data_IF_715529474357
#
_entry.id   IF_715529474357
#
_cell.length_a   1.000
_cell.length_b   1.000
_cell.length_c   1.000
_cell.angle_alpha   90.00
_cell.angle_beta   90.00
_cell.angle_gamma   90.00
#
_symmetry.space_group_name_H-M   'P 1'
#
loop_
_entity.id
_entity.type
_entity.pdbx_description
1 polymer ?
#
# COMPACT_ATOMS: atom_id res chain seq x y z
N UNK A 1 -3.41 -4.44 9.29
CA UNK A 1 -2.44 -3.58 9.35
C UNK A 1 -3.39 -2.68 8.09
N UNK A 2 -4.19 -3.07 7.57
CA UNK A 2 -5.24 -2.28 6.28
C UNK A 2 -5.68 -1.69 7.09
N UNK A 3 -6.93 -2.32 8.11
CA UNK A 3 -7.96 -1.72 8.11
C UNK A 3 -7.70 -0.22 9.45
N UNK A 4 -7.21 -0.53 10.35
CA UNK A 4 -6.29 0.61 11.06
C UNK A 4 -5.72 1.28 10.97
N UNK A 5 -5.20 1.40 9.49
CA UNK A 5 -3.97 2.38 8.99
C UNK A 5 -4.92 3.06 8.19
N UNK A 6 -5.90 2.53 7.34
CA UNK A 6 -6.96 3.36 6.31
C UNK A 6 -8.40 3.29 6.23
N UNK A 7 -8.54 2.01 5.70
CA UNK A 7 -9.39 1.39 5.77
C UNK A 7 -10.69 1.70 6.37
N UNK A 8 -10.70 1.39 7.73
CA UNK A 8 -11.85 1.90 8.71
C UNK A 8 -12.30 3.54 8.11
N UNK A 9 -11.36 4.62 8.39
CA UNK A 9 -11.90 5.93 8.25
C UNK A 9 -12.85 6.05 6.87
N UNK A 10 -11.80 5.98 5.61
CA UNK A 10 -12.69 5.21 4.83
C UNK A 10 -13.83 4.84 4.41
N UNK A 11 -14.18 3.74 5.67
CA UNK A 11 -15.66 3.76 5.36
C UNK A 11 -16.43 4.46 6.32
N UNK A 12 -16.06 4.89 7.07
CA UNK A 12 -17.13 6.24 8.15
C UNK A 12 -17.12 6.84 6.68
N UNK A 13 -16.24 7.64 6.54
CA UNK A 13 -16.37 8.87 5.27
C UNK A 13 -17.52 8.28 4.80
N UNK A 14 -17.59 7.01 3.91
CA UNK A 14 -18.38 6.61 3.11
C UNK A 14 -20.16 6.37 3.44
N UNK A 15 -19.88 6.05 4.58
CA UNK A 15 -21.14 5.93 5.32
C UNK A 15 -21.78 7.23 6.11
N UNK A 16 -21.01 8.19 6.57
CA UNK A 16 -21.20 9.46 6.83
C UNK A 16 -21.74 10.57 5.31
N UNK A 17 -21.11 10.02 4.33
CA UNK A 17 -22.34 10.70 2.51
C UNK A 17 -23.10 9.69 2.43
N UNK A 18 -23.39 8.23 2.62
CA UNK A 18 -24.50 7.58 2.48
C UNK A 18 -25.57 7.95 3.01
N UNK A 19 -25.61 8.91 4.37
CA UNK A 19 -26.87 9.39 5.15
C UNK A 19 -27.10 10.68 4.64
N UNK A 20 -26.55 11.61 3.69
CA UNK A 20 -26.87 13.10 3.09
C UNK A 20 -28.17 12.46 2.75
N UNK A 21 -29.25 13.30 3.63
CA UNK A 21 -30.54 13.37 2.49
C UNK A 21 -30.87 13.83 1.10
N UNK A 22 -29.64 14.88 1.10
CA UNK A 22 -30.58 15.63 -0.14
C UNK A 22 -29.69 15.01 -1.48
N UNK A 23 -30.14 14.29 -2.39
CA UNK A 23 -29.43 13.30 -3.61
C UNK A 23 -28.27 14.17 -4.51
N UNK A 24 -28.84 15.86 -4.59
CA UNK A 24 -27.88 16.31 -5.03
C UNK A 24 -26.23 16.28 -4.48
N UNK A 25 -26.59 16.99 -3.21
CA UNK A 25 -25.53 17.02 -2.23
C UNK A 25 -24.54 15.32 -2.10
N UNK A 26 -25.37 14.74 -1.66
CA UNK A 26 -24.82 13.27 -1.67
C UNK A 26 -23.68 12.77 -3.45
N UNK A 27 -24.95 13.25 -4.00
CA UNK A 27 -24.10 12.67 -5.43
C UNK A 27 -22.59 13.63 -5.73
N UNK A 28 -22.15 14.78 -5.65
CA UNK A 28 -21.44 15.61 -5.39
C UNK A 28 -20.33 14.82 -4.44
N UNK A 29 -20.80 14.53 -3.50
CA UNK A 29 -19.99 13.92 -2.67
C UNK A 29 -19.26 12.24 -2.41
N UNK A 30 -20.34 11.43 -3.09
CA UNK A 30 -19.75 9.94 -3.63
C UNK A 30 -18.92 10.56 -4.80
N UNK A 31 -19.33 11.06 -5.85
CA UNK A 31 -17.88 11.34 -6.87
C UNK A 31 -16.72 11.82 -6.46
N UNK A 32 -16.51 13.03 -5.69
CA UNK A 32 -15.37 13.93 -4.95
C UNK A 32 -15.04 12.44 -4.02
N UNK A 33 -15.18 11.30 -3.06
CA UNK A 33 -15.07 10.56 -2.61
C UNK A 33 -14.04 9.51 -3.25
N UNK A 34 -14.84 8.91 -4.56
CA UNK A 34 -14.12 8.65 -5.63
C UNK A 34 -13.20 8.75 -6.09
N UNK A 35 -13.06 10.58 -7.01
CA UNK A 35 -11.57 11.02 -7.02
C UNK A 35 -10.68 10.33 -5.92
N UNK A 36 -11.00 11.15 -4.72
CA UNK A 36 -9.80 10.97 -3.44
C UNK A 36 -9.25 9.40 -3.44
N UNK A 37 -10.35 8.10 -3.68
CA UNK A 37 -10.32 6.76 -4.07
C UNK A 37 -9.17 6.35 -4.92
N UNK A 38 -9.26 7.05 -6.11
CA UNK A 38 -8.62 7.18 -7.10
C UNK A 38 -7.12 7.62 -7.25
N UNK A 39 -7.09 8.92 -6.08
CA UNK A 39 -5.84 9.51 -5.71
C UNK A 39 -4.82 8.90 -4.88
N UNK A 40 -5.36 7.87 -4.25
CA UNK A 40 -4.77 7.45 -3.24
C UNK A 40 -3.27 6.45 -3.73
N UNK A 41 -2.45 6.55 -3.05
CA UNK A 41 -1.14 6.12 -3.65
C UNK A 41 -0.51 4.78 -2.23
N UNK A 42 -0.30 3.61 -2.87
CA UNK A 42 0.04 2.40 -1.74
C UNK A 42 1.50 1.76 -1.82
N UNK A 43 2.11 1.98 -0.82
CA UNK A 43 3.46 1.54 -0.79
C UNK A 43 4.28 0.66 -0.15
N UNK A 44 4.21 -1.10 -0.63
CA UNK A 44 4.82 -1.89 0.43
C UNK A 44 6.71 -2.25 -0.21
N UNK A 45 7.60 -2.15 0.84
CA UNK A 45 9.12 -2.20 0.63
C UNK A 45 9.38 -3.71 0.49
N UNK A 46 8.50 -4.33 0.80
CA UNK A 46 8.43 -5.78 1.24
C UNK A 46 7.32 -6.69 0.82
N UNK A 47 7.34 -6.60 -0.81
CA UNK A 47 5.98 -6.78 -1.00
C UNK A 47 5.61 -8.30 -0.82
N UNK A 48 6.73 -9.46 -1.45
CA UNK A 48 6.32 -10.71 -1.30
C UNK A 48 5.87 -11.04 -2.41
N UNK A 49 4.82 -11.73 -2.57
CA UNK A 49 3.98 -12.24 -3.33
C UNK A 49 2.77 -11.18 -3.88
N UNK A 50 2.86 -10.24 -3.26
CA UNK A 50 1.40 -8.97 -3.50
C UNK A 50 0.68 -9.21 -2.23
N UNK A 51 0.75 -10.07 -1.45
CA UNK A 51 -1.21 -9.89 -0.30
C UNK A 51 -1.11 -9.01 0.21
N UNK A 52 -0.61 -7.97 0.84
CA UNK A 52 -0.98 -6.45 1.40
C UNK A 52 -1.34 -5.97 0.03
N UNK A 53 -0.63 -5.86 -1.27
CA UNK A 53 -1.33 -4.90 -2.31
C UNK A 53 -2.48 -5.25 -3.19
N UNK A 54 -2.87 -6.24 -2.95
CA UNK A 54 -3.82 -7.08 -3.58
C UNK A 54 -5.04 -7.31 -2.61
N UNK A 55 -5.00 -7.22 -1.06
CA UNK A 55 -5.89 -6.99 -0.16
C UNK A 55 -6.56 -5.66 -0.05
N UNK A 56 -5.42 -4.74 -0.48
CA UNK A 56 -5.44 -2.97 -0.21
C UNK A 56 -6.58 -2.58 -1.33
N UNK A 57 -6.04 -3.17 -2.55
CA UNK A 57 -6.82 -3.30 -4.00
C UNK A 57 -8.08 -3.43 -3.89
N UNK A 58 -8.61 -4.85 -3.46
CA UNK A 58 -9.53 -5.30 -3.47
C UNK A 58 -10.54 -4.67 -2.44
N UNK A 59 -10.00 -4.44 -1.20
CA UNK A 59 -10.38 -3.52 -0.62
C UNK A 59 -11.30 -2.32 -0.96
N UNK A 60 -10.40 -1.68 -1.62
CA UNK A 60 -10.75 -0.34 -2.25
C UNK A 60 -11.61 -0.08 -3.24
N UNK A 61 -12.06 -1.49 -4.41
CA UNK A 61 -12.40 -1.46 -5.50
C UNK A 61 -14.01 -1.71 -4.67
N UNK A 62 -13.70 -2.68 -3.80
CA UNK A 62 -15.53 -3.24 -3.29
C UNK A 62 -15.57 -2.15 -2.50
N UNK A 63 -15.22 -0.62 -1.54
CA UNK A 63 -15.81 0.04 -1.42
C UNK A 63 -16.19 1.61 -2.63
N UNK A 64 -15.31 1.31 -3.91
CA UNK A 64 -15.79 2.27 -4.76
C UNK A 64 -16.85 1.36 -5.47
N UNK A 65 -17.14 -0.04 -5.29
CA UNK A 65 -18.50 -0.37 -5.99
C UNK A 65 -19.61 0.17 -5.18
N UNK A 66 -19.56 -0.06 -3.85
CA UNK A 66 -20.42 0.82 -3.15
C UNK A 66 -20.72 1.93 -3.91
N UNK A 67 -19.72 2.78 -3.91
CA UNK A 67 -19.92 4.27 -4.70
C UNK A 67 -20.76 4.50 -5.73
N UNK A 68 -20.23 3.36 -6.59
CA UNK A 68 -20.96 3.12 -8.33
C UNK A 68 -22.24 2.77 -7.86
N UNK A 69 -22.93 1.41 -7.07
CA UNK A 69 -24.00 0.97 -6.73
C UNK A 69 -24.89 2.44 -6.95
N UNK A 70 -24.61 3.49 -5.68
CA UNK A 70 -25.32 4.50 -5.68
C UNK A 70 -25.71 5.69 -6.44
N UNK A 71 -24.52 5.59 -7.28
CA UNK A 71 -24.22 6.16 -8.48
C UNK A 71 -25.46 6.34 -9.63
N UNK A 72 -25.15 4.57 -9.41
CA UNK A 72 -26.16 3.95 -10.60
C UNK A 72 -27.47 3.50 -10.31
N UNK A 73 -28.29 3.67 -9.16
CA UNK A 73 -29.40 3.28 -8.72
C UNK A 73 -30.40 4.36 -9.29
N UNK A 74 -30.92 4.35 -10.15
CA UNK A 74 -31.70 4.98 -10.53
C UNK A 74 -31.64 5.27 -12.28
N UNK A 75 -30.98 5.36 -12.64
CA UNK A 75 -30.44 5.60 -13.83
C UNK A 75 -30.11 4.40 -14.80
N UNK A 76 -31.50 4.73 -15.96
CA UNK A 76 -30.93 3.64 -17.26
C UNK A 76 -29.68 4.36 -18.08
N UNK A 77 -28.46 3.68 -17.76
CA UNK A 77 -27.62 4.42 -18.53
C UNK A 77 -27.58 4.05 -19.87
N UNK A 78 -28.17 4.90 -21.01
CA UNK A 78 -28.38 4.23 -22.38
C UNK A 78 -26.63 4.86 -22.80
N UNK A 79 -26.19 4.28 -23.02
CA UNK A 79 -25.15 4.96 -24.28
C UNK A 79 -23.63 4.11 -24.03
N UNK A 80 -22.64 4.36 -24.43
CA UNK A 80 -20.88 4.57 -24.51
C UNK A 80 -20.17 5.18 -23.39
N UNK A 81 -20.87 4.83 -22.09
CA UNK A 81 -20.25 5.33 -20.78
C UNK A 81 -18.66 5.11 -20.73
N UNK A 82 -17.73 5.96 -20.98
CA UNK A 82 -16.43 5.65 -20.07
C UNK A 82 -16.65 4.62 -18.72
N UNK A 83 -15.49 3.87 -18.77
CA UNK A 83 -15.62 2.73 -17.41
C UNK A 83 -15.74 3.44 -16.26
N UNK A 84 -16.68 3.27 -15.30
CA UNK A 84 -17.24 4.15 -14.01
C UNK A 84 -16.40 3.52 -12.64
N UNK A 85 -14.84 2.96 -13.04
CA UNK A 85 -14.10 2.60 -12.62
C UNK A 85 -12.85 3.77 -12.80
N UNK A 86 -13.13 3.70 -11.22
CA UNK A 86 -11.44 5.00 -11.03
C UNK A 86 -10.45 4.72 -10.56
N UNK A 87 -10.23 3.14 -9.58
CA UNK A 87 -9.37 2.87 -8.78
C UNK A 87 -8.96 2.00 -9.75
N UNK A 88 -7.32 1.69 -9.62
CA UNK A 88 -6.35 1.20 -10.45
C UNK A 88 -5.15 0.32 -9.69
N UNK A 89 -4.80 -0.34 -10.63
CA UNK A 89 -3.86 -0.71 -10.13
C UNK A 89 -2.06 -0.21 -10.22
N UNK A 90 -2.27 0.86 -10.91
CA UNK A 90 -1.47 1.75 -10.79
C UNK A 90 -1.17 2.59 -9.63
N UNK A 91 -2.07 2.69 -8.86
CA UNK A 91 -1.96 2.78 -7.15
C UNK A 91 -1.16 2.40 -6.53
N UNK A 92 -0.47 0.63 -6.85
CA UNK A 92 0.11 0.30 -6.30
C UNK A 92 1.38 0.03 -6.44
N UNK A 93 1.98 0.57 -5.50
CA UNK A 93 3.80 0.69 -5.65
C UNK A 93 4.39 -0.89 -4.32
N UNK A 94 5.73 -1.49 -4.96
CA UNK A 94 5.84 -2.32 -4.21
C UNK A 94 7.68 -2.53 -4.61
N UNK A 95 8.13 -3.33 -3.74
CA UNK A 95 9.91 -3.54 -3.70
C UNK A 95 10.16 -4.56 -3.54
N UNK A 96 10.56 -5.80 -4.31
CA UNK A 96 11.14 -7.64 -3.83
C UNK A 96 11.89 -7.64 -4.19
N UNK A 97 12.84 -8.65 -3.44
CA UNK A 97 14.15 -8.36 -3.89
C UNK A 97 14.32 -10.13 -4.72
N UNK A 98 13.36 -11.44 -4.77
CA UNK A 98 13.18 -11.86 -5.32
C UNK A 98 12.82 -11.96 -6.72
N UNK A 99 12.97 -11.68 -7.76
CA UNK A 99 12.82 -11.95 -9.26
C UNK A 99 10.91 -12.73 -9.47
N UNK A 100 11.69 -14.39 -8.69
CA UNK A 100 9.88 -14.69 -9.21
C UNK A 100 8.85 -14.16 -8.22
N UNK A 101 8.96 -13.89 -7.16
CA UNK A 101 8.08 -13.32 -6.43
C UNK A 101 7.91 -11.81 -6.97
N UNK A 102 8.22 -11.13 -7.23
CA UNK A 102 8.35 -9.71 -8.30
C UNK A 102 7.04 -10.26 -9.01
N UNK A 103 6.68 -11.06 -10.02
CA UNK A 103 6.56 -11.98 -11.24
C UNK A 103 5.60 -12.54 -10.36
N UNK A 104 5.02 -12.94 -9.42
CA UNK A 104 3.59 -13.17 -8.81
C UNK A 104 2.81 -12.41 -8.62
N UNK A 105 3.46 -11.38 -7.99
CA UNK A 105 3.07 -10.23 -7.14
C UNK A 105 2.06 -9.50 -8.15
N UNK A 106 2.60 -9.10 -9.49
CA UNK A 106 2.69 -8.56 -10.49
C UNK A 106 0.81 -9.23 -11.32
N UNK A 107 1.10 -10.97 -11.28
CA UNK A 107 -0.09 -11.53 -11.70
C UNK A 107 -1.08 -11.58 -10.71
N UNK A 108 -0.62 -11.52 -9.58
CA UNK A 108 -1.61 -11.60 -8.48
C UNK A 108 -2.74 -10.30 -8.45
N UNK A 109 -2.09 -9.25 -8.84
CA UNK A 109 -2.79 -7.84 -8.91
C UNK A 109 -3.44 -8.06 -10.29
N UNK A 110 -3.14 -8.22 -11.03
CA UNK A 110 -3.64 -8.46 -12.78
C UNK A 110 -5.01 -9.44 -12.18
N UNK A 111 -4.89 -10.61 -11.10
CA UNK A 111 -6.02 -11.67 -11.02
C UNK A 111 -7.25 -10.53 -10.20
N UNK A 112 -6.47 -10.09 -9.03
CA UNK A 112 -7.13 -9.26 -8.65
C UNK A 112 -8.25 -7.79 -9.38
N UNK A 113 -7.53 -7.47 -10.58
CA UNK A 113 -8.05 -6.79 -11.15
C UNK A 113 -9.22 -6.82 -11.83
N UNK A 114 -9.12 -8.20 -12.72
CA UNK A 114 -9.95 -9.13 -13.28
C UNK A 114 -11.17 -9.33 -12.41
N UNK A 115 -11.23 -9.95 -11.22
CA UNK A 115 -12.15 -10.17 -10.55
C UNK A 115 -12.90 -9.34 -9.86
N UNK A 116 -12.34 -7.87 -9.74
CA UNK A 116 -13.33 -6.74 -9.42
C UNK A 116 -13.92 -5.85 -10.04
N UNK A 117 -13.18 -6.22 -11.78
CA UNK A 117 -14.03 -5.78 -12.87
C UNK A 117 -15.10 -6.78 -13.00
N UNK A 118 -14.81 -7.53 -12.88
CA UNK A 118 -16.22 -9.20 -12.70
C UNK A 118 -17.38 -8.67 -12.04
N UNK A 119 -16.98 -8.08 -10.34
CA UNK A 119 -18.16 -7.71 -9.38
C UNK A 119 -18.36 -6.41 -10.00
N UNK A 120 -17.92 -5.51 -10.52
CA UNK A 120 -18.44 -3.92 -11.15
C UNK A 120 -19.16 -4.37 -11.85
N UNK A 121 -18.93 -5.01 -13.51
CA UNK A 121 -20.03 -5.53 -14.12
C UNK A 121 -21.68 -5.79 -13.61
N UNK A 122 -21.50 -6.87 -12.82
CA UNK A 122 -22.53 -7.34 -12.29
C UNK A 122 -23.40 -6.65 -11.34
N UNK A 123 -22.75 -5.64 -10.72
CA UNK A 123 -23.26 -3.88 -10.28
C UNK A 123 -23.78 -3.23 -11.03
N UNK A 124 -23.09 -2.90 -12.62
CA UNK A 124 -23.89 -1.62 -13.69
C UNK A 124 -24.68 -2.55 -14.57
N UNK A 125 -24.99 -3.81 -14.34
CA UNK A 125 -25.55 -4.44 -15.31
C UNK A 125 -25.06 -4.32 -17.21
N UNK A 126 -23.70 -3.98 -17.21
CA UNK A 126 -22.82 -3.58 -18.73
C UNK A 126 -22.02 -4.38 -18.76
N UNK A 127 -21.49 -4.43 -19.85
CA UNK A 127 -20.31 -5.23 -20.54
C UNK A 127 -18.85 -4.31 -20.39
N UNK A 128 -18.36 -3.59 -19.47
CA UNK A 128 -17.31 -3.24 -19.46
C UNK A 128 -15.97 -4.01 -19.99
N UNK A 129 -15.62 -3.25 -20.95
CA UNK A 129 -14.73 -3.44 -21.75
C UNK A 129 -13.00 -3.64 -21.15
N UNK A 130 -13.17 -4.85 -20.81
CA UNK A 130 -11.79 -5.24 -19.84
C UNK A 130 -10.69 -5.71 -21.38
N UNK A 131 -10.13 -4.69 -20.90
CA UNK A 131 -8.39 -4.45 -22.33
C UNK A 131 -7.27 -5.30 -20.99
N UNK A 132 -7.38 -6.34 -20.21
CA UNK A 132 -6.08 -6.58 -20.20
C UNK A 132 -5.05 -6.43 -20.36
N UNK A 133 -4.23 -6.37 -19.73
CA UNK A 133 -2.46 -6.07 -19.74
C UNK A 133 -2.00 -4.58 -20.31
N UNK A 134 -2.80 -3.59 -20.30
CA UNK A 134 -2.06 -2.54 -20.44
C UNK A 134 -1.45 -1.45 -18.62
N UNK A 135 -2.20 -1.84 -17.71
CA UNK A 135 -2.24 -2.20 -17.08
C UNK A 135 -0.50 -2.49 -15.91
N UNK A 136 0.15 -1.61 -15.84
CA UNK A 136 1.70 -1.49 -15.23
C UNK A 136 1.40 -1.64 -13.83
N UNK A 137 1.49 -2.76 -13.45
CA UNK A 137 2.04 -2.96 -11.48
C UNK A 137 3.38 -2.46 -11.16
N UNK A 138 3.76 -1.52 -10.35
CA UNK A 138 4.92 -0.79 -10.20
C UNK A 138 5.59 -1.26 -8.80
N UNK A 139 5.57 -2.67 -9.52
CA UNK A 139 6.50 -3.44 -8.68
C UNK A 139 7.87 -3.88 -9.02
N UNK A 140 9.17 -3.47 -8.39
CA UNK A 140 10.35 -3.53 -8.85
C UNK A 140 11.32 -4.49 -8.09
N UNK A 141 12.47 -5.30 -8.95
CA UNK A 141 12.88 -5.89 -8.23
C UNK A 141 14.09 -5.63 -7.44
N UNK A 142 14.48 -5.68 -6.49
CA UNK A 142 15.51 -4.77 -5.35
C UNK A 142 15.67 -5.32 -3.86
N UNK A 143 16.56 -4.83 -3.52
CA UNK A 143 17.23 -4.81 -1.90
C UNK A 143 16.12 -3.75 -1.35
N UNK A 144 15.31 -3.50 -0.96
CA UNK A 144 14.80 -2.28 -0.09
C UNK A 144 15.22 -1.56 0.25
N UNK A 145 16.48 -2.53 1.54
CA UNK A 145 17.47 -1.93 2.27
C UNK A 145 18.43 -0.74 1.89
N UNK A 146 18.89 -1.22 0.40
CA UNK A 146 19.67 -0.33 -0.42
C UNK A 146 19.04 0.34 -1.31
N UNK A 147 18.07 0.32 -1.48
CA UNK A 147 17.45 0.87 -3.10
C UNK A 147 16.76 2.52 -1.79
N UNK A 148 17.03 3.65 -2.69
CA UNK A 148 15.95 5.19 -2.59
C UNK A 148 14.52 4.63 -2.70
N UNK A 149 13.68 4.92 -1.71
CA UNK A 149 12.37 4.51 -1.88
C UNK A 149 11.66 5.31 -2.52
N UNK A 150 12.42 6.86 -2.87
CA UNK A 150 12.00 7.56 -3.52
C UNK A 150 11.97 7.60 -5.20
N UNK A 151 12.61 7.09 -5.37
CA UNK A 151 12.97 6.42 -7.02
C UNK A 151 11.92 5.65 -7.34
N UNK A 152 10.94 5.38 -6.30
CA UNK A 152 10.23 4.03 -6.37
C UNK A 152 8.91 4.69 -6.56
N UNK A 153 8.45 5.54 -5.65
CA UNK A 153 7.42 6.38 -5.48
C UNK A 153 8.10 7.48 -4.46
N UNK A 154 7.94 8.72 -4.88
CA UNK A 154 8.03 9.90 -3.97
C UNK A 154 7.20 10.48 -3.00
N UNK A 155 7.82 10.53 -1.55
CA UNK A 155 7.20 10.33 -0.66
C UNK A 155 5.79 11.00 -0.33
N UNK A 156 6.08 12.61 -1.56
CA UNK A 156 5.00 13.37 -1.47
C UNK A 156 3.77 13.11 -2.00
N UNK A 157 3.84 11.97 -2.89
CA UNK A 157 2.78 11.23 -3.96
C UNK A 157 2.25 10.19 -2.99
N UNK A 158 2.81 9.37 -2.13
CA UNK A 158 2.60 8.11 -1.17
C UNK A 158 1.74 8.72 0.22
N UNK A 159 0.78 7.64 0.16
CA UNK A 159 -0.53 8.11 0.96
C UNK A 159 0.10 6.94 2.22
N UNK A 160 0.23 5.70 1.70
CA UNK A 160 0.08 5.04 3.10
C UNK A 160 1.36 3.92 2.33
N UNK A 161 1.93 4.03 3.67
CA UNK A 161 2.82 2.92 3.47
C UNK A 161 2.85 1.46 4.25
N UNK A 162 2.64 0.51 3.90
CA UNK A 162 2.66 -0.89 5.03
C UNK A 162 3.45 -2.24 4.04
N UNK A 163 3.22 -3.24 4.71
CA UNK A 163 4.09 -3.95 4.76
C UNK A 163 4.25 -5.22 5.55
N UNK A 164 4.65 -6.41 5.30
CA UNK A 164 5.76 -7.44 6.22
C UNK A 164 6.78 -7.59 5.58
N UNK A 165 7.66 -6.99 6.34
CA UNK A 165 8.81 -7.44 6.28
C UNK A 165 10.24 -8.46 7.00
N UNK A 166 10.54 -9.17 6.27
CA UNK A 166 11.42 -10.43 6.70
C UNK A 166 11.97 -10.19 7.86
N UNK A 167 11.53 -11.07 9.21
CA UNK A 167 11.49 -11.83 10.45
C UNK A 167 13.01 -12.13 10.67
N UNK A 168 14.41 -11.91 10.67
CA UNK A 168 15.65 -12.54 10.87
C UNK A 168 16.60 -12.17 11.92
N UNK A 169 16.01 -12.69 13.41
CA UNK A 169 17.07 -12.91 14.34
C UNK A 169 18.22 -11.87 14.25
N UNK A 170 19.06 -11.30 15.22
CA UNK A 170 20.34 -10.65 14.42
C UNK A 170 21.23 -11.73 15.19
N UNK A 171 20.70 -12.89 15.91
CA UNK A 171 21.64 -13.75 15.56
C UNK A 171 21.69 -14.89 14.32
N UNK A 172 20.61 -14.88 13.94
CA UNK A 172 20.25 -15.59 12.37
C UNK A 172 20.84 -14.92 11.21
N UNK A 173 21.40 -13.96 11.31
CA UNK A 173 21.44 -12.81 10.12
C UNK A 173 22.59 -13.39 9.21
N UNK A 174 23.01 -13.59 7.52
CA UNK A 174 24.08 -13.73 7.03
C UNK A 174 24.58 -12.11 6.89
N UNK A 175 25.93 -12.56 6.47
CA UNK A 175 27.07 -11.02 6.37
C UNK A 175 26.27 -10.30 6.00
N UNK A 176 25.63 -10.13 5.01
CA UNK A 176 24.79 -9.27 3.79
C UNK A 176 23.65 -8.50 4.46
N UNK A 177 22.97 -8.95 5.10
CA UNK A 177 21.81 -8.80 6.03
C UNK A 177 22.49 -7.87 6.94
N UNK A 178 22.92 -8.83 7.67
CA UNK A 178 24.04 -7.45 8.87
C UNK A 178 24.90 -6.03 8.07
N UNK A 179 25.60 -6.11 6.93
CA UNK A 179 25.58 -5.55 6.29
C UNK A 179 24.85 -4.34 5.80
N UNK A 180 23.97 -4.80 4.89
CA UNK A 180 22.42 -3.53 4.94
C UNK A 180 22.06 -3.20 6.20
N UNK A 181 21.98 -3.77 7.26
CA UNK A 181 21.05 -3.28 8.22
C UNK A 181 22.49 -2.05 8.66
N UNK A 182 23.57 -2.37 8.75
CA UNK A 182 24.79 -1.64 9.58
C UNK A 182 24.66 0.09 8.52
N UNK A 183 24.36 0.07 7.05
CA UNK A 183 24.56 1.04 6.12
C UNK A 183 23.49 1.93 6.52
N UNK A 184 22.14 1.25 6.94
CA UNK A 184 21.09 1.90 7.18
C UNK A 184 20.61 2.70 8.59
N UNK A 185 21.58 1.90 9.24
CA UNK A 185 21.22 2.31 11.10
C UNK A 185 22.66 3.48 10.95
N UNK A 186 22.05 4.53 10.61
CA UNK A 186 23.70 5.63 11.24
C UNK A 186 23.06 6.66 11.91
N UNK A 187 23.96 7.35 12.23
CA UNK A 187 23.81 8.90 12.78
C UNK A 187 23.78 10.05 11.84
N UNK A 188 24.09 11.13 12.27
CA UNK A 188 23.50 12.34 11.38
C UNK A 188 25.16 12.45 10.84
N UNK A 189 26.19 11.78 11.06
CA UNK A 189 27.47 11.54 10.25
C UNK A 189 27.77 10.60 10.01
N UNK A 190 26.75 9.63 9.36
CA UNK A 190 27.03 8.45 8.70
C UNK A 190 27.56 7.46 9.70
N UNK A 191 27.79 7.50 11.13
CA UNK A 191 28.35 6.17 12.15
C UNK A 191 26.73 5.36 12.44
N UNK A 192 27.22 4.19 12.36
CA UNK A 192 26.23 3.24 12.92
C UNK A 192 26.29 3.38 14.33
N UNK A 193 24.86 3.09 14.74
CA UNK A 193 24.60 3.17 16.19
C UNK A 193 25.43 2.35 16.73
N UNK A 194 25.83 2.06 18.29
CA UNK A 194 26.70 1.20 18.75
C UNK A 194 25.65 -0.42 18.88
N UNK A 195 24.48 -0.04 19.03
CA UNK A 195 23.27 -0.85 18.90
C UNK A 195 22.89 -2.06 17.60
N UNK A 196 23.07 -0.58 16.26
CA UNK A 196 22.66 -1.59 15.58
C UNK A 196 23.36 -2.98 14.90
N UNK A 197 24.10 -3.82 15.52
CA UNK A 197 24.86 -5.05 15.17
C UNK A 197 23.62 -6.29 15.88
N UNK A 198 22.61 -5.76 17.09
CA UNK A 198 22.11 -6.69 18.31
C UNK A 198 20.69 -5.97 17.81
N UNK A 199 20.04 -6.15 16.98
CA UNK A 199 18.73 -5.84 16.60
C UNK A 199 18.06 -6.79 15.30
N UNK A 200 16.58 -6.95 15.23
CA UNK A 200 16.60 -7.99 14.21
C UNK A 200 16.53 -6.92 13.03
N UNK A 201 16.59 -7.76 12.04
CA UNK A 201 16.80 -7.21 10.50
C UNK A 201 15.44 -6.46 9.92
N UNK A 202 14.28 -6.89 10.36
CA UNK A 202 12.84 -6.30 10.37
C UNK A 202 13.33 -5.15 11.05
N UNK A 203 14.05 -4.43 11.62
CA UNK A 203 14.43 -2.97 12.25
C UNK A 203 14.76 -2.40 11.03
N UNK A 204 15.62 -2.59 9.98
CA UNK A 204 15.96 -1.81 8.78
C UNK A 204 14.96 -1.52 8.28
N UNK A 205 13.73 -1.70 8.14
CA UNK A 205 12.34 -0.96 6.98
C UNK A 205 12.14 0.11 7.79
N UNK A 206 12.00 -0.38 9.39
CA UNK A 206 11.95 0.93 10.48
C UNK A 206 12.64 2.48 10.28
N UNK A 207 13.58 2.06 10.17
CA UNK A 207 14.72 3.19 9.88
C UNK A 207 14.59 3.82 8.77
N UNK A 208 14.29 2.70 7.54
CA UNK A 208 14.08 3.66 5.51
C UNK A 208 13.20 4.39 5.68
N UNK A 209 12.00 4.08 6.47
CA UNK A 209 10.81 4.31 6.74
C UNK A 209 10.72 5.85 6.95
N UNK A 210 11.42 6.06 8.43
CA UNK A 210 11.95 6.92 9.34
C UNK A 210 12.05 8.63 8.26
N UNK A 211 13.24 7.84 7.35
CA UNK A 211 14.22 8.34 6.43
C UNK A 211 12.78 9.06 5.07
N UNK A 212 12.24 7.75 5.20
CA UNK A 212 11.32 7.96 3.79
C UNK A 212 10.02 9.24 4.33
N UNK A 213 9.49 9.12 5.26
CA UNK A 213 8.49 9.69 5.61
C UNK A 213 8.67 11.03 6.06
N UNK A 214 9.84 11.86 6.43
CA UNK A 214 10.43 12.78 7.05
C UNK A 214 9.27 13.92 5.84
N UNK A 215 8.75 15.06 7.02
CA UNK A 215 8.44 16.39 6.48
C UNK A 215 7.00 15.33 5.56
N UNK A 216 6.30 14.39 5.81
CA UNK A 216 5.47 14.34 5.35
C UNK A 216 4.31 13.84 6.47
N UNK A 217 2.81 13.45 5.32
CA UNK A 217 2.43 13.34 6.66
C UNK A 217 1.45 11.81 6.22
N UNK A 218 2.36 10.89 5.72
CA UNK A 218 2.44 9.44 5.23
C UNK A 218 2.16 8.68 6.43
N UNK A 219 1.19 7.61 6.17
CA UNK A 219 0.56 6.73 7.12
C UNK A 219 1.64 5.36 7.13
N UNK A 220 2.27 5.00 7.67
CA UNK A 220 2.75 3.91 7.68
C UNK A 220 2.77 2.79 8.77
N UNK A 221 2.55 1.46 8.43
CA UNK A 221 2.51 0.60 9.36
C UNK A 221 3.14 -0.83 9.11
N UNK A 222 3.92 -1.36 9.72
CA UNK A 222 4.24 -2.61 9.31
C UNK A 222 4.37 -4.20 10.08
N UNK A 223 4.53 -5.17 9.55
CA UNK A 223 4.21 -6.34 11.01
C UNK A 223 5.22 -6.98 11.14
N UNK A 224 5.15 -6.67 12.28
CA UNK A 224 6.81 -7.06 13.28
C UNK A 224 6.28 -7.89 14.23
N UNK A 225 7.79 -8.49 14.83
CA UNK A 225 8.10 -9.48 15.79
C UNK A 225 8.02 -8.56 17.48
N UNK A 226 7.43 -9.13 18.23
CA UNK A 226 7.55 -8.30 19.52
C UNK A 226 9.12 -7.77 20.20
N UNK A 227 9.99 -8.89 19.18
CA UNK A 227 11.22 -8.21 19.74
C UNK A 227 11.62 -7.10 19.40
N UNK A 228 11.05 -6.23 18.63
CA UNK A 228 11.81 -4.21 18.32
C UNK A 228 10.83 -3.76 19.67
N UNK A 229 10.04 -4.55 20.31
CA UNK A 229 9.08 -4.15 21.46
C UNK A 229 9.40 -4.46 23.10
N UNK A 230 10.81 -5.10 23.45
CA UNK A 230 10.95 -5.88 24.07
C UNK A 230 12.51 -5.96 24.63
N UNK A 231 12.54 -5.62 25.75
CA UNK A 231 13.81 -5.85 26.26
C UNK A 231 15.41 -5.23 25.86
N UNK A 232 16.53 -5.61 25.10
CA UNK A 232 17.19 -4.54 24.87
C UNK A 232 17.26 -4.01 23.30
N UNK A 233 16.08 -4.05 22.69
CA UNK A 233 16.08 -3.67 21.30
C UNK A 233 15.12 -2.50 21.40
N UNK A 234 14.75 -2.41 22.49
CA UNK A 234 14.05 -1.04 22.21
C UNK A 234 14.46 -0.02 22.53
N UNK A 235 15.20 0.39 23.33
CA UNK A 235 16.96 1.09 22.96
C UNK A 235 17.44 1.38 21.77
N UNK A 236 17.80 -0.12 20.90
CA UNK A 236 18.07 -0.04 19.84
C UNK A 236 17.65 0.31 18.72
N UNK A 237 15.95 0.10 19.02
CA UNK A 237 15.42 0.60 17.63
C UNK A 237 14.96 1.88 17.93
N UNK A 238 13.89 2.12 19.04
CA UNK A 238 13.21 3.30 18.75
C UNK A 238 13.80 4.83 19.95
N UNK A 239 15.14 4.65 20.40
CA UNK A 239 15.64 5.91 20.63
C UNK A 239 16.62 6.32 19.37
N UNK A 240 17.32 5.93 18.55
CA UNK A 240 17.69 6.64 17.01
C UNK A 240 16.63 7.03 16.09
N UNK A 241 15.56 6.51 16.33
CA UNK A 241 14.29 6.81 15.32
C UNK A 241 13.41 8.26 16.15
#
# INVERSE_FOLDING_TARGET
VIDPLFLNDLQKEYEAIAEIPQPKVQKQKLEAFQDKLAGLKFFDPACGSGNFLTETYISLRRLENKVIDRLTKGQIVLGEMASPVKVSIHQFYGIEINDFACVVAKTAMWIAELQMMQETQSIVEMNLDFLPLKSYVNIVEGNALRMDWQEVLPAGECNYTMGNPPFVGYSLQSNEQKADKLDISVDEKGKSYKTAGKIDYVAGWYFKAVEYIQNTGLGTAFVSTNSITQGEQVAAVWKPL
#
